data_IF_172478981850
#
_entry.id   IF_172478981850
#
_cell.length_a   1.000
_cell.length_b   1.000
_cell.length_c   1.000
_cell.angle_alpha   90.00
_cell.angle_beta   90.00
_cell.angle_gamma   90.00
#
_symmetry.space_group_name_H-M   'P 1'
#
loop_
_entity.id
_entity.type
_entity.pdbx_description
1 polymer ?
#
# COMPACT_ATOMS: atom_id res chain seq x y z
N UNK A 1 34.37 0.11 21.50
CA UNK A 1 34.05 -0.64 20.59
C UNK A 1 32.68 0.54 20.14
N UNK A 2 33.50 0.76 18.83
CA UNK A 2 32.56 2.00 18.42
C UNK A 2 30.66 2.43 18.37
N UNK A 3 30.12 3.22 19.29
CA UNK A 3 29.10 3.40 18.78
C UNK A 3 28.21 3.58 17.88
N UNK A 4 28.21 2.51 16.98
CA UNK A 4 26.93 2.62 15.78
C UNK A 4 25.85 2.93 15.77
N UNK A 5 25.57 4.27 15.24
CA UNK A 5 24.12 4.49 15.40
C UNK A 5 23.26 3.98 15.25
N UNK A 6 22.52 3.08 16.46
CA UNK A 6 21.02 2.88 16.02
C UNK A 6 20.36 3.40 15.11
N UNK A 7 20.32 2.25 13.89
CA UNK A 7 19.60 2.98 12.89
C UNK A 7 18.04 2.69 13.05
N UNK A 8 17.35 3.77 13.19
CA UNK A 8 15.99 4.03 13.37
C UNK A 8 15.35 2.47 12.69
N UNK A 9 14.00 1.90 13.12
CA UNK A 9 13.41 0.59 12.59
C UNK A 9 13.07 1.31 11.38
N UNK A 10 12.25 2.07 11.26
CA UNK A 10 11.77 2.18 10.00
C UNK A 10 12.99 2.88 9.01
N UNK A 11 14.19 3.02 9.20
CA UNK A 11 15.24 3.69 8.29
C UNK A 11 16.11 1.59 7.89
N UNK A 12 16.28 1.23 8.74
CA UNK A 12 16.47 -0.29 8.42
C UNK A 12 15.73 -1.22 7.67
N UNK A 13 14.10 -0.93 7.95
CA UNK A 13 13.24 -1.35 6.54
C UNK A 13 13.68 -1.32 5.66
N UNK A 14 13.51 0.21 5.58
CA UNK A 14 13.76 1.32 4.17
C UNK A 14 14.99 0.85 3.18
N UNK A 15 16.15 0.40 4.27
CA UNK A 15 17.15 0.14 3.71
C UNK A 15 17.34 -1.83 3.28
N UNK A 16 16.08 -2.34 3.13
CA UNK A 16 16.39 -3.81 3.41
C UNK A 16 17.33 -4.46 4.77
N UNK A 17 17.39 -3.80 5.61
CA UNK A 17 17.98 -4.79 6.85
C UNK A 17 16.62 -5.35 7.65
N UNK A 18 17.36 -5.98 8.48
CA UNK A 18 16.11 -6.59 9.09
C UNK A 18 15.72 -5.90 10.49
N UNK A 19 14.62 -5.24 10.83
CA UNK A 19 13.89 -4.41 12.00
C UNK A 19 12.74 -4.98 12.64
N UNK A 20 12.75 -4.43 13.29
CA UNK A 20 11.23 -4.94 14.14
C UNK A 20 10.00 -4.05 13.61
N UNK A 21 9.40 -4.57 13.38
CA UNK A 21 7.90 -4.62 12.60
C UNK A 21 6.62 -3.80 13.55
N UNK A 22 6.76 -4.56 15.02
CA UNK A 22 6.44 -4.12 16.08
C UNK A 22 7.01 -2.15 16.92
N UNK A 23 7.79 -1.89 15.97
CA UNK A 23 8.64 -0.51 16.26
C UNK A 23 7.31 0.71 16.55
N UNK A 24 7.23 1.63 17.45
CA UNK A 24 5.91 2.46 17.49
C UNK A 24 5.76 3.08 16.91
N UNK A 25 6.79 3.39 15.55
CA UNK A 25 6.72 4.71 14.55
C UNK A 25 6.26 3.57 13.43
N UNK A 26 6.79 2.26 13.17
CA UNK A 26 6.28 1.58 11.98
C UNK A 26 4.45 0.96 12.21
N UNK A 27 4.19 0.77 13.74
CA UNK A 27 3.27 0.15 13.88
C UNK A 27 2.11 1.39 13.65
N UNK A 28 2.46 3.16 14.06
CA UNK A 28 1.43 3.54 14.11
C UNK A 28 0.78 3.73 12.78
N UNK A 29 2.42 3.96 11.27
CA UNK A 29 2.16 3.98 10.37
C UNK A 29 1.23 2.91 9.45
N UNK A 30 1.08 1.75 9.95
CA UNK A 30 0.71 0.41 9.39
C UNK A 30 -0.94 0.96 9.98
N UNK A 31 -1.47 1.02 11.38
CA UNK A 31 -2.32 1.55 12.03
C UNK A 31 -3.18 2.57 10.79
N UNK A 32 -2.65 3.42 10.85
CA UNK A 32 -2.86 4.62 10.09
C UNK A 32 -3.46 4.19 8.32
N UNK A 33 -2.68 3.48 7.76
CA UNK A 33 -2.57 2.45 6.67
C UNK A 33 -4.18 1.31 6.81
N UNK A 34 -4.20 0.83 7.86
CA UNK A 34 -5.55 0.35 8.18
C UNK A 34 -6.67 0.71 8.39
N UNK A 35 -6.68 2.01 8.81
CA UNK A 35 -7.96 2.89 8.92
C UNK A 35 -8.67 3.36 7.90
N UNK A 36 -7.28 3.33 6.98
CA UNK A 36 -7.81 4.32 5.47
C UNK A 36 -8.04 2.47 4.19
N UNK A 37 -7.69 1.58 4.50
CA UNK A 37 -7.91 0.63 3.89
C UNK A 37 -9.09 0.30 3.95
N UNK A 38 -10.12 0.84 5.30
CA UNK A 38 -11.24 -0.08 5.94
C UNK A 38 -12.12 1.49 5.21
N UNK A 39 -11.67 2.36 5.26
CA UNK A 39 -12.62 2.96 4.51
C UNK A 39 -12.58 2.93 3.18
N UNK A 40 -11.66 2.77 2.47
CA UNK A 40 -11.50 1.79 1.34
C UNK A 40 -12.51 1.46 0.52
N UNK A 41 -12.29 0.23 1.94
CA UNK A 41 -13.24 -1.17 1.30
C UNK A 41 -14.62 -0.84 1.82
N UNK A 42 -15.10 0.15 2.22
CA UNK A 42 -16.42 0.15 2.82
C UNK A 42 -17.08 1.47 1.76
N UNK A 43 -16.34 1.81 0.61
CA UNK A 43 -16.52 2.71 -0.54
C UNK A 43 -17.91 2.49 -1.63
N UNK A 44 -18.44 2.80 -1.81
CA UNK A 44 -19.83 2.23 -2.68
C UNK A 44 -19.60 1.67 -3.78
N UNK A 45 -20.08 0.69 -4.98
CA UNK A 45 -19.33 1.31 -6.24
C UNK A 45 -20.62 2.02 -7.03
N UNK A 46 -21.69 2.97 -6.18
CA UNK A 46 -22.24 3.42 -6.89
C UNK A 46 -21.57 5.09 -6.62
N UNK A 47 -20.37 4.92 -6.34
CA UNK A 47 -20.15 6.52 -5.97
C UNK A 47 -18.89 6.04 -6.02
N UNK A 48 -18.16 6.36 -7.56
CA UNK A 48 -16.53 6.20 -7.74
C UNK A 48 -15.68 7.29 -7.65
N UNK A 49 -16.31 8.65 -7.48
CA UNK A 49 -15.36 10.01 -7.24
C UNK A 49 -15.18 9.54 -5.24
N UNK A 50 -16.13 9.33 -4.57
CA UNK A 50 -15.46 8.51 -3.14
C UNK A 50 -14.19 7.76 -2.95
N UNK A 51 -14.86 6.51 -4.14
CA UNK A 51 -14.01 5.36 -3.91
C UNK A 51 -12.79 5.71 -4.06
N UNK A 52 -12.29 6.72 -5.61
CA UNK A 52 -11.40 6.99 -5.74
C UNK A 52 -10.51 8.34 -5.33
N UNK A 53 -11.36 8.95 -4.21
CA UNK A 53 -10.71 9.81 -3.66
C UNK A 53 -9.96 8.94 -2.18
N UNK A 54 -10.95 7.76 -1.63
CA UNK A 54 -10.60 6.95 -0.22
C UNK A 54 -9.17 6.36 -1.02
N UNK A 55 -9.17 5.89 -2.07
CA UNK A 55 -7.57 4.93 -2.91
C UNK A 55 -6.77 5.79 -3.08
N UNK A 56 -6.62 7.31 -3.17
CA UNK A 56 -5.75 8.07 -3.84
C UNK A 56 -5.22 8.66 -1.87
N UNK A 57 -6.35 8.71 -1.34
CA UNK A 57 -5.30 9.02 0.23
C UNK A 57 -4.47 7.30 0.77
N UNK A 58 -4.84 6.34 0.42
CA UNK A 58 -4.58 5.15 1.02
C UNK A 58 -3.26 5.16 0.59
N UNK A 59 -3.08 5.65 -1.22
CA UNK A 59 -1.65 4.88 -1.75
C UNK A 59 -1.29 6.16 -2.12
N UNK A 60 0.09 5.71 -2.71
CA UNK A 60 0.95 7.04 -2.69
C UNK A 60 0.75 7.62 -4.26
N UNK A 61 0.64 6.88 -5.19
CA UNK A 61 0.23 7.33 -6.42
C UNK A 61 -0.48 6.41 -7.15
N UNK A 62 -1.92 6.97 -7.75
CA UNK A 62 -3.26 6.34 -8.82
C UNK A 62 -3.37 7.16 -9.93
N UNK A 63 -3.15 6.64 -10.77
CA UNK A 63 -3.06 7.43 -12.18
C UNK A 63 -4.01 7.30 -12.72
N UNK A 64 -4.73 7.85 -14.07
CA UNK A 64 -5.79 8.47 -14.37
C UNK A 64 -6.20 7.25 -14.72
N UNK A 65 -7.60 6.67 -14.86
CA UNK A 65 -8.10 5.37 -15.28
C UNK A 65 -8.02 4.39 -14.79
N UNK A 66 -7.06 4.42 -13.06
CA UNK A 66 -6.78 3.23 -12.66
C UNK A 66 -8.09 2.54 -12.00
N UNK A 67 -8.46 1.34 -11.96
CA UNK A 67 -9.74 0.49 -11.30
C UNK A 67 -9.13 -0.35 -10.61
N UNK A 68 -9.23 0.27 -9.11
CA UNK A 68 -8.96 -1.15 -8.04
C UNK A 68 -10.31 -1.76 -7.53
N UNK A 69 -10.52 -3.12 -7.47
CA UNK A 69 -11.54 -3.72 -6.85
C UNK A 69 -11.56 -3.96 -5.30
N UNK A 70 -12.59 -3.05 -4.29
CA UNK A 70 -12.36 -3.56 -2.80
C UNK A 70 -12.73 -5.18 -2.49
N UNK A 71 -12.21 -5.83 -1.69
CA UNK A 71 -11.17 -5.23 -0.81
C UNK A 71 -9.76 -5.31 -1.52
N UNK A 72 -8.89 -4.47 -1.24
CA UNK A 72 -7.56 -3.98 -1.09
C UNK A 72 -6.77 -4.00 0.27
N UNK A 73 -5.82 -4.85 0.47
CA UNK A 73 -4.87 -4.81 2.18
C UNK A 73 -3.80 -4.27 1.33
N UNK A 74 -3.10 -3.84 2.04
CA UNK A 74 -2.06 -3.36 2.32
C UNK A 74 -1.33 -3.00 3.53
N UNK A 75 0.49 -2.97 3.75
CA UNK A 75 0.78 -2.58 4.88
C UNK A 75 0.90 -1.53 5.59
N UNK A 76 1.39 -0.37 4.04
CA UNK A 76 1.76 0.96 4.68
C UNK A 76 0.77 1.84 3.69
N UNK A 77 0.49 1.48 2.21
CA UNK A 77 -0.44 1.93 1.40
C UNK A 77 0.88 2.94 0.57
N UNK A 78 1.11 3.43 1.40
CA UNK A 78 1.90 4.97 0.66
C UNK A 78 3.36 4.28 -0.38
N UNK A 79 3.80 3.69 0.21
CA UNK A 79 5.06 2.83 -0.90
C UNK A 79 4.76 2.04 -2.39
N UNK A 80 3.15 2.20 -2.30
CA UNK A 80 3.05 1.31 -3.34
C UNK A 80 2.14 2.49 -4.72
N UNK A 81 2.72 1.99 -5.82
CA UNK A 81 1.89 3.17 -6.74
C UNK A 81 1.32 2.48 -8.43
N UNK A 82 0.22 3.19 -8.32
CA UNK A 82 -0.48 2.45 -9.42
C UNK A 82 -0.33 3.41 -10.75
N UNK A 83 0.15 2.84 -11.76
CA UNK A 83 0.42 3.89 -13.47
C UNK A 83 -1.22 3.49 -14.05
N UNK A 84 -1.01 4.25 -14.93
CA UNK A 84 -2.39 4.79 -15.71
C UNK A 84 -3.13 3.42 -16.34
N UNK A 85 -4.63 3.70 -16.70
CA UNK A 85 -5.38 2.17 -17.28
C UNK A 85 -5.22 1.17 -16.88
N UNK A 86 -4.52 1.43 -15.33
CA UNK A 86 -4.47 -0.22 -14.63
C UNK A 86 -5.61 -0.77 -13.95
N UNK A 87 -5.93 -1.86 -14.02
CA UNK A 87 -6.68 -2.71 -13.35
C UNK A 87 -6.58 -3.56 -12.86
N UNK A 88 -7.01 -3.31 -11.30
CA UNK A 88 -7.03 -4.62 -10.33
C UNK A 88 -8.21 -5.16 -9.85
N UNK A 89 -8.45 -6.44 -9.91
CA UNK A 89 -9.41 -7.21 -9.83
C UNK A 89 -9.55 -7.58 -7.85
N UNK A 90 -10.69 -7.82 -7.52
CA UNK A 90 -11.19 -8.37 -5.86
C UNK A 90 -10.03 -9.17 -5.14
N UNK A 91 -9.57 -8.70 -3.79
CA UNK A 91 -8.84 -9.56 -3.05
C UNK A 91 -8.01 -9.48 -2.93
N UNK A 92 -7.19 -7.72 -3.93
CA UNK A 92 -5.98 -7.91 -3.61
C UNK A 92 -4.94 -7.73 -2.62
N UNK A 93 -3.78 -8.46 -2.40
CA UNK A 93 -2.72 -7.70 -1.01
C UNK A 93 -1.69 -7.33 -1.57
N UNK A 94 -1.21 -5.92 -1.64
CA UNK A 94 -0.23 -5.67 -1.56
C UNK A 94 0.71 -5.00 -0.62
N UNK A 95 1.40 -5.94 0.01
CA UNK A 95 1.80 -5.52 1.86
C UNK A 95 3.38 -5.08 1.20
N UNK A 96 3.70 -3.78 1.37
CA UNK A 96 4.51 -2.80 0.61
C UNK A 96 5.58 -2.15 1.61
N UNK A 97 6.24 -3.45 2.48
CA UNK A 97 7.28 -3.04 3.00
C UNK A 97 8.52 -2.63 2.35
N UNK A 98 8.60 -2.89 1.08
CA UNK A 98 9.52 -2.62 0.25
C UNK A 98 8.08 -1.99 -0.98
N UNK A 99 9.29 -1.32 -1.66
CA UNK A 99 7.91 -0.10 -2.91
C UNK A 99 7.80 -1.12 -3.91
N UNK A 100 6.36 -0.76 -3.94
CA UNK A 100 5.19 -2.05 -5.19
C UNK A 100 5.07 -0.35 -6.19
N UNK A 101 5.50 -0.88 -7.33
CA UNK A 101 5.36 0.19 -8.57
C UNK A 101 4.57 -0.97 -9.12
N UNK A 102 3.73 -0.53 -9.83
CA UNK A 102 2.32 -1.41 -10.99
C UNK A 102 2.70 -0.25 -12.13
N UNK A 103 3.05 -0.76 -13.36
CA UNK A 103 3.24 0.21 -14.02
C UNK A 103 1.54 0.83 -14.97
N UNK A 104 1.80 1.11 -16.06
CA UNK A 104 0.47 1.68 -17.12
C UNK A 104 -0.08 0.24 -17.51
N UNK A 105 -1.53 0.15 -18.05
CA UNK A 105 -1.70 -0.98 -19.15
C UNK A 105 -1.67 -2.18 -18.20
N UNK A 106 -1.41 -2.39 -16.59
CA UNK A 106 -1.39 -3.78 -16.21
C UNK A 106 -3.03 -4.11 -15.85
N UNK A 107 -3.01 -5.60 -15.92
CA UNK A 107 -3.90 -5.89 -15.62
C UNK A 107 -3.91 -7.35 -14.79
N UNK A 108 -4.49 -7.10 -13.26
CA UNK A 108 -4.71 -8.00 -12.13
C UNK A 108 -5.79 -8.81 -12.05
N UNK A 109 -5.59 -10.18 -11.86
CA UNK A 109 -6.66 -10.81 -11.94
C UNK A 109 -7.38 -11.39 -10.19
N UNK A 110 -8.20 -11.76 -9.56
CA UNK A 110 -8.78 -11.93 -8.38
C UNK A 110 -7.36 -12.52 -7.66
N UNK A 111 -7.43 -12.17 -6.40
CA UNK A 111 -6.98 -12.08 -5.45
C UNK A 111 -5.25 -12.72 -5.72
N UNK A 112 -4.71 -11.40 -6.66
CA UNK A 112 -2.85 -11.43 -6.77
C UNK A 112 -2.73 -10.78 -5.17
N UNK A 113 -1.26 -11.58 -5.21
CA UNK A 113 -0.41 -11.13 -4.17
C UNK A 113 0.71 -10.44 -4.31
N UNK A 114 1.08 -9.24 -4.05
CA UNK A 114 2.21 -8.60 -3.79
C UNK A 114 2.94 -8.20 -2.68
N UNK A 115 3.94 -9.48 -2.32
CA UNK A 115 4.54 -9.66 -0.81
C UNK A 115 5.87 -9.51 -1.04
N UNK A 116 6.39 -8.43 -0.66
CA UNK A 116 7.86 -7.35 -0.58
C UNK A 116 8.36 -8.78 0.54
N UNK A 117 9.81 -8.61 0.24
CA UNK A 117 10.60 -9.45 0.87
C UNK A 117 10.97 -8.67 2.96
#
# INVERSE_FOLDING_TARGET
MSDETRTGQKEAMLSGELYLADDPELAAEALHAAVLSERYNATSAADPEARRAALSELLGEVGEGVEVRPPLRVDYGYRTTIGPRTFINFGAVLLDVARITVGADVQMGPNVQLLTP
#
